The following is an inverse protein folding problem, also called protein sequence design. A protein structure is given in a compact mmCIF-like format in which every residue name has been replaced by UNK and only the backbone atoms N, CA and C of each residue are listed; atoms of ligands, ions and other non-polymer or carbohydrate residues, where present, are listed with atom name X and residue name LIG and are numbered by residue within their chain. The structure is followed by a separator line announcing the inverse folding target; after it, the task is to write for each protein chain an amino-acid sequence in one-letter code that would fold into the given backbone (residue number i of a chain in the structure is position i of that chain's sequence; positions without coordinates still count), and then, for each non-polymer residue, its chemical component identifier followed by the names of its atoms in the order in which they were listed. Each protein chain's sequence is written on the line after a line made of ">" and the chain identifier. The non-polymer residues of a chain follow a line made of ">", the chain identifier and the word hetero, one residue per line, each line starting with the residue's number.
data_IF_419349316153
#
_entry.id   IF_419349316153
#
_cell.length_a   1.000
_cell.length_b   1.000
_cell.length_c   1.000
_cell.angle_alpha   90.00
_cell.angle_beta   90.00
_cell.angle_gamma   90.00
#
_symmetry.space_group_name_H-M   'P 1'
#
loop_
_entity.id
_entity.type
_entity.pdbx_description
1 polymer ?
#
# COMPACT_ATOMS: atom_id res chain seq x y z
N UNK A 1 18.45 6.68 2.08
CA UNK A 1 18.00 7.20 1.72
C UNK A 1 16.50 7.23 2.26
N UNK A 2 15.80 7.95 3.14
CA UNK A 2 14.15 7.57 3.54
C UNK A 2 13.64 7.71 2.42
N UNK A 3 12.64 7.43 2.77
CA UNK A 3 11.11 7.52 1.96
C UNK A 3 11.05 8.90 1.60
N UNK A 4 10.81 9.67 2.70
CA UNK A 4 11.10 11.26 2.80
C UNK A 4 12.17 12.20 2.02
N UNK A 5 12.92 11.58 2.38
CA UNK A 5 14.03 11.68 1.26
C UNK A 5 13.78 11.82 -0.25
N UNK A 6 13.35 10.30 -0.73
CA UNK A 6 13.56 9.80 -1.88
C UNK A 6 12.27 10.88 -2.70
N UNK A 7 11.01 10.84 -2.00
CA UNK A 7 9.54 11.77 -2.27
C UNK A 7 10.28 13.60 -2.53
N UNK A 8 11.04 13.55 -1.80
CA UNK A 8 11.80 15.38 -1.99
C UNK A 8 12.70 15.76 -2.96
N UNK A 9 13.37 14.84 -3.31
CA UNK A 9 14.50 14.13 -4.61
C UNK A 9 13.36 13.92 -5.87
N UNK A 10 12.36 13.20 -6.11
CA UNK A 10 11.56 13.05 -6.85
C UNK A 10 11.28 14.12 -7.44
N UNK A 11 10.53 14.74 -6.50
CA UNK A 11 10.02 16.10 -6.66
C UNK A 11 9.88 16.86 -7.43
N UNK A 12 11.78 17.04 -6.68
CA UNK A 12 12.66 18.19 -7.19
C UNK A 12 12.57 18.11 -8.56
N UNK A 13 13.10 16.59 -9.28
CA UNK A 13 13.35 15.76 -10.82
C UNK A 13 12.30 16.23 -11.32
N UNK A 14 11.12 16.02 -10.87
CA UNK A 14 9.73 16.14 -11.57
C UNK A 14 9.30 17.81 -11.76
N UNK A 15 9.91 18.57 -11.20
CA UNK A 15 10.10 20.20 -11.00
C UNK A 15 10.61 20.33 -12.50
N UNK A 16 11.54 19.98 -12.87
CA UNK A 16 12.97 19.82 -13.79
C UNK A 16 12.27 19.27 -15.33
N UNK A 17 11.61 18.41 -15.15
CA UNK A 17 11.06 17.76 -16.34
C UNK A 17 9.58 18.50 -17.02
N UNK A 18 9.53 19.27 -16.49
CA UNK A 18 8.05 20.28 -16.68
C UNK A 18 6.95 19.54 -16.85
N UNK A 19 6.57 19.52 -18.36
CA UNK A 19 5.09 18.73 -18.56
C UNK A 19 5.79 17.38 -18.64
N UNK A 20 6.74 16.68 -18.73
CA UNK A 20 6.87 15.70 -18.83
C UNK A 20 6.67 14.93 -17.41
N UNK A 21 7.04 15.86 -16.16
CA UNK A 21 6.81 15.43 -14.59
C UNK A 21 5.96 15.94 -14.38
N UNK A 22 4.71 16.27 -15.21
CA UNK A 22 3.70 16.79 -14.48
C UNK A 22 2.91 16.31 -13.58
N UNK A 23 2.08 14.79 -14.47
CA UNK A 23 1.48 13.81 -13.35
C UNK A 23 2.14 13.40 -12.42
N UNK A 24 3.53 12.90 -12.38
CA UNK A 24 4.65 12.58 -11.46
C UNK A 24 4.41 13.41 -10.53
N UNK A 25 4.41 14.48 -10.62
CA UNK A 25 4.71 15.96 -9.38
C UNK A 25 3.42 16.08 -8.81
N UNK A 26 2.32 15.83 -9.43
CA UNK A 26 0.83 15.73 -8.58
C UNK A 26 0.55 14.36 -7.98
N UNK A 27 0.97 13.55 -8.06
CA UNK A 27 1.03 12.24 -7.54
C UNK A 27 1.79 12.51 -6.12
N UNK A 28 3.28 12.75 -6.61
CA UNK A 28 4.40 13.15 -5.22
C UNK A 28 3.76 14.02 -4.27
N UNK A 29 3.52 14.94 -5.10
CA UNK A 29 2.87 16.15 -3.77
C UNK A 29 1.46 15.98 -3.12
N UNK A 30 0.30 14.78 -3.82
CA UNK A 30 -0.13 14.46 -2.52
C UNK A 30 0.25 13.44 -1.68
N UNK A 31 1.10 12.39 -2.10
CA UNK A 31 1.92 11.83 -0.94
C UNK A 31 2.45 12.22 0.00
N UNK A 32 2.89 13.65 -0.29
CA UNK A 32 3.48 14.08 1.02
C UNK A 32 2.49 14.93 1.36
N UNK A 33 1.85 15.50 1.33
CA UNK A 33 0.71 16.09 1.70
C UNK A 33 -0.13 14.59 2.99
N UNK A 34 -0.33 13.61 2.54
CA UNK A 34 -0.70 12.64 3.18
C UNK A 34 0.16 12.43 4.55
N UNK A 35 1.59 12.37 4.20
CA UNK A 35 2.44 12.19 5.27
C UNK A 35 2.78 13.75 6.27
N UNK A 36 2.67 14.46 5.83
CA UNK A 36 2.23 15.94 6.21
C UNK A 36 1.43 15.75 7.50
N UNK A 37 0.52 15.41 6.94
CA UNK A 37 -1.16 15.71 7.50
C UNK A 37 -0.89 14.62 8.96
N UNK A 38 -0.66 13.20 8.34
CA UNK A 38 -0.28 12.46 10.02
C UNK A 38 0.97 13.24 10.89
N UNK A 39 1.45 13.67 10.21
CA UNK A 39 2.62 14.16 11.34
C UNK A 39 2.41 15.19 11.72
N UNK A 40 1.56 16.50 11.32
CA UNK A 40 0.54 17.64 12.16
C UNK A 40 0.11 16.65 13.41
N UNK A 41 -1.17 15.64 12.99
CA UNK A 41 -1.91 15.03 13.84
C UNK A 41 -1.00 14.65 15.05
N UNK A 42 0.67 13.54 15.00
CA UNK A 42 1.01 13.19 15.33
C UNK A 42 1.74 14.26 16.62
N UNK A 43 2.41 15.49 16.19
CA UNK A 43 2.99 16.12 16.47
C UNK A 43 4.65 15.89 16.63
N UNK A 44 4.68 14.91 15.34
CA UNK A 44 6.38 14.67 15.13
C UNK A 44 6.55 13.96 13.91
N UNK A 45 7.61 14.26 13.61
CA UNK A 45 8.46 13.00 12.29
C UNK A 45 7.95 11.66 12.50
N UNK A 46 7.45 11.46 11.07
CA UNK A 46 6.66 9.65 10.70
C UNK A 46 8.45 9.06 10.96
N UNK A 47 8.23 7.92 11.73
CA UNK A 47 9.26 6.91 11.52
C UNK A 47 9.10 6.40 9.71
N UNK A 48 10.22 5.53 9.33
CA UNK A 48 10.60 4.99 8.10
C UNK A 48 8.79 3.86 7.64
N UNK A 49 8.83 3.30 9.00
CA UNK A 49 7.89 2.00 8.73
C UNK A 49 6.24 2.86 9.07
N UNK A 50 6.04 4.11 9.33
CA UNK A 50 4.99 5.08 9.51
C UNK A 50 4.63 5.41 8.04
N UNK A 51 5.61 6.04 7.47
CA UNK A 51 5.73 6.43 6.20
C UNK A 51 5.10 5.88 5.52
N UNK A 52 5.84 4.25 5.61
CA UNK A 52 5.69 3.12 4.33
C UNK A 52 3.90 3.21 4.62
N UNK A 53 3.42 2.66 5.98
CA UNK A 53 2.18 2.69 6.49
C UNK A 53 0.93 3.85 5.69
N UNK A 54 1.66 4.95 5.43
CA UNK A 54 0.74 6.07 5.28
C UNK A 54 0.58 5.95 3.86
N UNK A 55 1.81 5.25 2.88
CA UNK A 55 1.71 5.39 1.19
C UNK A 55 0.93 3.91 1.24
N UNK A 56 1.54 3.20 1.65
CA UNK A 56 0.32 2.11 1.40
C UNK A 56 -1.22 1.82 1.49
N UNK A 57 -2.04 2.87 2.43
CA UNK A 57 -2.74 3.91 2.57
C UNK A 57 -3.74 4.09 1.64
N UNK A 58 -2.74 5.33 0.81
CA UNK A 58 -2.68 6.02 -0.18
C UNK A 58 -2.92 5.21 -1.50
N UNK A 59 -2.06 3.96 -1.71
CA UNK A 59 -2.54 2.87 -2.54
C UNK A 59 -3.68 2.61 -2.55
N UNK A 60 -4.01 1.59 -1.34
CA UNK A 60 -5.19 0.79 -1.05
C UNK A 60 -6.60 1.94 -1.27
N UNK A 61 -6.17 3.30 -1.04
CA UNK A 61 -7.52 4.52 -1.30
C UNK A 61 -8.02 4.03 -2.71
N UNK A 62 -6.79 4.24 -3.82
CA UNK A 62 -7.22 4.28 -5.34
C UNK A 62 -7.40 2.79 -5.72
N UNK A 63 -7.11 1.82 -5.14
CA UNK A 63 -7.76 0.50 -5.76
C UNK A 63 -9.30 0.06 -5.31
N UNK A 64 -9.59 0.49 -4.26
CA UNK A 64 -11.05 1.03 -4.11
C UNK A 64 -11.41 1.53 -4.35
N UNK A 65 -11.22 2.93 -5.15
CA UNK A 65 -12.03 3.95 -6.03
C UNK A 65 -12.02 3.53 -7.41
N UNK A 66 -11.13 2.51 -7.68
CA UNK A 66 -10.78 1.73 -9.24
C UNK A 66 -12.26 0.46 -9.58
N UNK A 67 -12.42 0.09 -8.43
CA UNK A 67 -13.59 -0.56 -8.70
C UNK A 67 -15.11 0.09 -8.25
N UNK A 68 -14.69 1.38 -8.02
CA UNK A 68 -16.32 2.30 -8.62
C UNK A 68 -16.30 3.37 -9.82
N UNK A 69 -14.93 3.25 -9.97
CA UNK A 69 -14.61 3.82 -11.31
C UNK A 69 -15.40 3.10 -12.85
N UNK A 70 -14.64 1.40 -12.15
CA UNK A 70 -15.66 0.73 -13.26
C UNK A 70 -16.38 0.38 -13.55
N UNK A 71 -17.57 0.57 -12.25
CA UNK A 71 -19.15 0.18 -12.17
C UNK A 71 -19.47 1.47 -12.81
N UNK A 72 -18.85 2.56 -12.85
CA UNK A 72 -19.57 3.84 -13.50
C UNK A 72 -18.54 3.91 -14.77
N UNK A 73 -18.50 3.46 -15.49
CA UNK A 73 -17.77 3.11 -16.84
C UNK A 73 -16.57 4.06 -16.93
N UNK A 74 -16.02 4.29 -16.04
CA UNK A 74 -15.37 5.74 -16.14
C UNK A 74 -13.63 5.12 -16.38
N UNK A 75 -13.36 4.44 -17.96
CA UNK A 75 -12.26 4.09 -18.14
C UNK A 75 -11.04 4.81 -17.84
N UNK A 76 -11.11 6.09 -18.33
CA UNK A 76 -10.23 7.51 -18.49
C UNK A 76 -9.54 7.33 -16.62
N UNK A 77 -10.31 7.73 -15.39
CA UNK A 77 -10.37 7.62 -14.12
C UNK A 77 -9.59 6.22 -13.65
N UNK A 78 -9.97 5.57 -14.29
CA UNK A 78 -9.23 3.89 -13.94
C UNK A 78 -7.85 3.85 -14.53
N UNK A 79 -7.82 4.32 -16.13
CA UNK A 79 -6.30 4.20 -16.10
C UNK A 79 -5.11 5.46 -15.06
N UNK A 80 -5.71 6.41 -14.91
CA UNK A 80 -5.10 7.35 -14.12
C UNK A 80 -4.80 6.50 -13.38
N UNK A 81 -6.15 6.29 -12.36
CA UNK A 81 -5.85 5.88 -10.88
C UNK A 81 -4.94 4.70 -10.96
N UNK A 82 -4.49 3.81 -12.09
CA UNK A 82 -3.92 2.73 -12.23
C UNK A 82 -1.88 3.16 -12.01
N UNK A 83 -2.14 4.15 -12.71
CA UNK A 83 -0.61 4.98 -12.82
C UNK A 83 -0.04 5.57 -11.89
N UNK A 84 -1.57 6.31 -10.95
CA UNK A 84 -0.80 6.50 -9.83
C UNK A 84 -0.69 5.69 -8.59
N UNK A 85 -1.18 4.90 -8.77
CA UNK A 85 -0.57 3.60 -8.26
C UNK A 85 0.52 3.00 -8.54
N UNK A 86 0.93 3.00 -9.32
CA UNK A 86 2.35 2.23 -10.45
C UNK A 86 3.43 2.65 -9.36
N UNK A 87 2.99 4.62 -9.30
CA UNK A 87 4.31 5.54 -8.88
C UNK A 87 4.28 5.36 -7.45
N UNK A 88 3.58 5.28 -6.92
CA UNK A 88 3.73 4.96 -5.14
C UNK A 88 3.98 3.47 -5.02
N UNK A 89 3.36 2.99 -5.60
CA UNK A 89 4.01 1.04 -5.06
C UNK A 89 5.55 1.35 -5.39
N UNK A 90 6.39 2.04 -6.23
CA UNK A 90 8.25 1.99 -6.21
C UNK A 90 8.25 2.65 -4.98
N UNK A 91 7.73 2.85 -4.16
CA UNK A 91 8.37 3.19 -3.08
C UNK A 91 8.11 2.47 -2.01
N UNK A 92 7.44 1.62 -2.54
CA UNK A 92 6.87 0.44 -0.92
C UNK A 92 8.25 -0.48 -1.24
N UNK A 93 8.18 -1.21 -0.04
CA UNK A 93 9.12 -2.84 -0.15
C UNK A 93 8.10 -3.30 -1.31
N UNK A 94 9.17 -4.37 -1.46
CA UNK A 94 8.78 -5.52 -2.64
C UNK A 94 7.77 -6.15 -2.83
N UNK A 95 6.74 -5.72 -3.67
CA UNK A 95 5.27 -6.28 -3.49
C UNK A 95 5.38 -7.97 -3.62
N UNK A 96 4.44 -8.17 -2.22
CA UNK A 96 4.12 -9.89 -2.79
C UNK A 96 3.21 -10.38 -3.90
N UNK A 97 3.41 -11.69 -4.49
CA UNK A 97 2.93 -12.09 -5.47
C UNK A 97 1.30 -12.82 -4.52
N UNK A 98 0.15 -12.79 -4.96
CA UNK A 98 -0.71 -13.93 -4.64
C UNK A 98 0.07 -14.95 -3.97
N UNK A 99 0.45 -16.38 -4.93
CA UNK A 99 1.62 -17.47 -3.96
C UNK A 99 2.11 -17.27 -3.39
N UNK A 100 2.92 -15.43 -2.96
CA UNK A 100 3.95 -15.48 -2.05
C UNK A 100 2.76 -15.30 -0.66
N UNK A 101 1.49 -14.33 -1.21
CA UNK A 101 0.92 -14.37 0.57
C UNK A 101 0.31 -15.93 0.66
N UNK A 102 0.11 -16.53 0.27
CA UNK A 102 -0.55 -18.09 0.47
C UNK A 102 0.49 -18.45 1.20
N UNK A 103 1.55 -18.67 0.35
CA UNK A 103 2.82 -19.21 0.95
C UNK A 103 3.00 -18.97 2.85
N UNK A 104 3.05 -17.40 2.46
CA UNK A 104 3.16 -16.98 4.09
C UNK A 104 2.08 -17.01 4.96
N UNK A 105 0.52 -17.26 4.66
CA UNK A 105 -0.42 -17.44 5.17
C UNK A 105 -0.42 -18.53 5.64
N UNK A 106 0.27 -19.79 4.70
CA UNK A 106 -0.02 -21.40 5.03
C UNK A 106 1.20 -21.55 6.30
N UNK A 107 2.61 -20.81 6.24
CA UNK A 107 3.52 -21.40 7.34
C UNK A 107 3.11 -20.55 9.01
N UNK A 108 1.98 -19.26 8.61
CA UNK A 108 1.30 -18.39 9.97
C UNK A 108 0.07 -19.45 10.20
N UNK A 109 -0.91 -20.00 9.83
CA UNK A 109 -1.72 -21.29 10.36
C UNK A 109 -0.84 -22.01 10.41
N UNK A 110 0.31 -23.07 10.22
CA UNK A 110 1.30 -23.90 10.74
C UNK A 110 1.13 -23.73 12.16
N UNK A 111 2.49 -22.87 12.12
CA UNK A 111 2.88 -22.31 12.99
C UNK A 111 1.91 -21.99 14.39
N UNK A 112 0.30 -21.25 14.18
CA UNK A 112 -0.34 -21.00 15.15
C UNK A 112 -1.17 -22.31 15.82
N UNK A 113 -1.05 -23.62 14.41
CA UNK A 113 -1.76 -24.24 15.20
C UNK A 113 -3.37 -23.99 14.66
N UNK A 114 -3.36 -22.78 13.63
CA UNK A 114 -5.09 -22.50 14.09
C UNK A 114 -6.33 -23.94 13.14
N UNK A 115 -7.12 -23.59 13.01
CA UNK A 115 -8.08 -24.47 12.80
C UNK A 115 -9.00 -24.10 12.14
N UNK A 116 -9.83 -22.93 12.69
CA UNK A 116 -11.06 -22.48 12.24
C UNK A 116 -11.23 -20.80 12.77
N UNK A 117 -11.98 -20.26 12.24
CA UNK A 117 -12.04 -18.19 11.92
C UNK A 117 -12.15 -18.00 13.20
N UNK A 118 -12.22 -18.81 14.52
CA UNK A 118 -11.92 -18.06 15.62
C UNK A 118 -10.29 -17.79 16.13
N UNK A 119 -9.23 -18.43 15.06
CA UNK A 119 -7.59 -18.53 15.15
C UNK A 119 -7.54 -17.31 14.74
N UNK A 120 -8.37 -16.32 13.42
CA UNK A 120 -7.83 -15.38 12.80
C UNK A 120 -6.83 -14.16 13.28
N UNK A 121 -7.54 -14.10 14.35
CA UNK A 121 -6.61 -13.12 15.35
C UNK A 121 -4.77 -13.61 15.42
N UNK A 122 -4.65 -15.02 15.89
CA UNK A 122 -3.53 -15.28 16.32
C UNK A 122 -2.57 -15.18 14.54
N UNK A 123 -3.09 -15.69 13.50
CA UNK A 123 -3.17 -15.54 12.41
C UNK A 123 -2.37 -14.47 11.71
N UNK A 124 -3.43 -13.96 11.76
CA UNK A 124 -2.94 -12.14 11.40
C UNK A 124 -2.00 -11.46 12.26
N UNK A 125 -1.97 -11.80 13.64
CA UNK A 125 -0.56 -11.60 14.48
C UNK A 125 0.83 -11.70 14.10
N UNK A 126 0.88 -12.80 13.77
CA UNK A 126 1.86 -13.20 12.77
C UNK A 126 2.20 -12.87 11.24
N UNK A 127 1.39 -12.71 10.39
CA UNK A 127 1.18 -12.80 9.48
C UNK A 127 1.65 -11.01 9.33
N UNK A 128 0.75 -9.97 9.82
CA UNK A 128 1.09 -8.57 9.69
C UNK A 128 2.14 -7.91 9.42
N UNK A 129 3.31 -8.38 10.31
CA UNK A 129 4.57 -7.71 10.08
C UNK A 129 5.14 -7.90 9.11
N UNK A 130 4.74 -9.43 8.22
CA UNK A 130 5.47 -9.91 7.20
C UNK A 130 4.33 -9.38 5.68
N UNK A 131 3.68 -8.76 5.79
CA UNK A 131 3.01 -8.51 4.60
C UNK A 131 2.83 -6.84 4.24
N UNK A 132 3.23 -6.38 5.77
CA UNK A 132 2.53 -4.62 5.47
C UNK A 132 3.31 -4.17 4.80
N UNK A 133 2.18 -3.72 3.84
CA UNK A 133 2.93 -2.28 2.71
C UNK A 133 3.56 -3.33 1.93
N UNK A 134 3.61 -4.66 1.60
CA UNK A 134 3.99 -5.99 0.49
C UNK A 134 2.67 -5.95 -0.02
N UNK A 135 0.89 -6.38 0.88
CA UNK A 135 0.30 -6.58 0.05
C UNK A 135 -1.20 -6.15 0.47
N UNK A 136 -2.26 -6.19 -0.14
CA UNK A 136 -3.31 -5.73 0.02
C UNK A 136 -3.85 -6.24 1.05
N UNK A 137 -4.50 -5.63 1.77
CA UNK A 137 -4.90 -6.18 3.43
C UNK A 137 -6.22 -6.89 2.75
N UNK A 138 -7.06 -6.50 1.45
CA UNK A 138 -8.38 -7.45 1.04
C UNK A 138 -8.02 -8.71 0.78
N UNK A 139 -6.68 -9.12 0.35
CA UNK A 139 -6.08 -10.39 -0.33
C UNK A 139 -5.64 -11.23 0.43
N UNK A 140 -5.03 -10.41 1.38
CA UNK A 140 -4.33 -11.31 2.53
C UNK A 140 -5.35 -11.78 3.73
N UNK A 141 -6.63 -10.80 4.09
CA UNK A 141 -7.99 -11.53 4.61
C UNK A 141 -8.67 -12.53 3.52
N UNK A 142 -8.40 -12.74 2.60
CA UNK A 142 -9.39 -13.31 1.65
C UNK A 142 -8.67 -14.72 1.74
N UNK A 143 -7.32 -14.37 1.48
CA UNK A 143 -6.37 -15.86 1.49
C UNK A 143 -6.43 -16.90 3.21
N UNK A 144 -6.19 -15.90 4.40
CA UNK A 144 -6.60 -16.64 5.24
C UNK A 144 -7.89 -17.01 6.03
N UNK A 145 -9.07 -16.64 5.26
CA UNK A 145 -10.35 -16.88 5.29
C UNK A 145 -10.15 -18.60 4.51
N UNK A 146 -10.12 -18.70 3.90
CA UNK A 146 -9.58 -19.56 2.67
C UNK A 146 -8.97 -20.77 3.03
N UNK A 147 -8.18 -20.23 4.22
CA UNK A 147 -7.50 -21.67 4.72
C UNK A 147 -8.15 -21.75 5.93
N UNK A 148 -8.92 -20.89 6.86
CA UNK A 148 -9.37 -21.60 8.10
C UNK A 148 -10.73 -21.75 7.86
N UNK A 149 -11.30 -21.71 6.48
CA UNK A 149 -12.85 -22.75 6.07
C UNK A 149 -13.88 -21.48 6.50
#
# INVERSE_FOLDING_TARGET
>A
MSLKERLMEDMKQAMKDKEAGKFRLSVIRMARSAIQKVEIDKRRDLTEEETIDVLAREVKQRRDSIAEYEKAGRSDAVEALKEEIALLTAYLPQQLSEEEVRALVREAVTATGAQSPKDMGKVMGILMPKVKGRADGKLVNQVVKEFLG
#
